data_IF_619614428924
#
_entry.id   IF_619614428924
#
_cell.length_a   1.000
_cell.length_b   1.000
_cell.length_c   1.000
_cell.angle_alpha   90.00
_cell.angle_beta   90.00
_cell.angle_gamma   90.00
#
_symmetry.space_group_name_H-M   'P 1'
#
loop_
_entity.id
_entity.type
_entity.pdbx_description
1 polymer ?
#
# COMPACT_ATOMS: atom_id res chain seq x y z
N UNK A 1 -35.60 -23.38 89.25
CA UNK A 1 -34.51 -22.60 88.24
C UNK A 1 -33.32 -23.75 88.55
N UNK A 2 -33.65 -24.47 87.67
CA UNK A 2 -32.94 -25.79 87.21
C UNK A 2 -32.49 -25.86 85.70
N UNK A 3 -33.63 -25.13 84.86
CA UNK A 3 -33.80 -25.36 83.54
C UNK A 3 -32.58 -24.26 82.60
N UNK A 4 -32.21 -23.48 83.34
CA UNK A 4 -31.46 -22.33 82.73
C UNK A 4 -29.72 -22.41 82.38
N UNK A 5 -29.75 -23.20 83.17
CA UNK A 5 -27.99 -24.05 82.79
C UNK A 5 -27.56 -24.85 82.17
N UNK A 6 -28.54 -25.34 81.51
CA UNK A 6 -27.89 -26.49 80.60
C UNK A 6 -28.02 -25.82 79.28
N UNK A 7 -28.54 -24.61 78.82
CA UNK A 7 -28.60 -24.26 77.23
C UNK A 7 -27.18 -23.75 77.15
N UNK A 8 -26.34 -22.64 77.89
CA UNK A 8 -24.82 -22.02 77.76
C UNK A 8 -23.88 -23.05 77.80
N UNK A 9 -24.35 -24.75 77.94
CA UNK A 9 -23.02 -25.25 77.96
C UNK A 9 -22.74 -26.09 76.37
N UNK A 10 -24.44 -25.90 75.96
CA UNK A 10 -23.67 -26.25 74.62
C UNK A 10 -23.70 -25.68 73.28
N UNK A 11 -23.83 -24.27 73.78
CA UNK A 11 -23.35 -23.59 72.28
C UNK A 11 -21.62 -22.82 72.15
N UNK A 12 -20.79 -23.28 73.18
CA UNK A 12 -19.30 -23.40 73.25
C UNK A 12 -18.90 -24.65 72.55
N UNK A 13 -19.32 -25.65 71.97
CA UNK A 13 -18.64 -26.73 71.20
C UNK A 13 -18.83 -26.58 70.06
N UNK A 14 -19.21 -26.04 69.32
CA UNK A 14 -19.42 -25.42 67.70
C UNK A 14 -18.44 -24.73 67.00
N UNK A 15 -17.58 -24.45 67.84
CA UNK A 15 -16.71 -23.37 67.21
C UNK A 15 -14.96 -23.94 67.04
N UNK A 16 -14.89 -25.02 67.36
CA UNK A 16 -13.64 -26.08 66.54
C UNK A 16 -13.63 -26.20 65.29
N UNK A 17 -13.31 -25.54 64.40
CA UNK A 17 -13.07 -25.70 63.03
C UNK A 17 -11.90 -25.90 62.97
N UNK A 18 -11.11 -26.30 62.98
CA UNK A 18 -10.61 -26.97 62.51
C UNK A 18 -9.86 -26.74 61.03
N UNK A 19 -9.15 -25.25 60.79
CA UNK A 19 -8.47 -24.78 60.21
C UNK A 19 -6.96 -25.68 60.11
N UNK A 20 -7.24 -26.77 59.03
CA UNK A 20 -6.10 -27.62 58.12
C UNK A 20 -5.25 -26.35 57.45
N UNK A 21 -4.44 -25.72 58.08
CA UNK A 21 -3.38 -25.55 57.40
C UNK A 21 -2.32 -26.50 56.50
N UNK A 22 -2.53 -26.26 55.33
CA UNK A 22 -2.16 -26.59 54.04
C UNK A 22 -0.83 -27.01 53.84
N UNK A 23 -0.20 -28.18 53.45
CA UNK A 23 1.36 -28.09 53.28
C UNK A 23 1.77 -27.11 52.85
N UNK A 24 2.83 -26.32 53.14
CA UNK A 24 3.57 -25.15 52.98
C UNK A 24 3.99 -25.36 51.34
N UNK A 25 3.04 -24.19 50.70
CA UNK A 25 3.86 -24.78 49.29
C UNK A 25 5.19 -24.34 49.21
N UNK A 26 5.89 -24.64 48.25
CA UNK A 26 7.72 -24.33 47.96
C UNK A 26 7.51 -22.86 47.73
N UNK A 27 8.28 -22.27 47.37
CA UNK A 27 8.45 -21.36 47.51
C UNK A 27 8.37 -21.21 45.50
N UNK A 28 8.03 -20.18 45.27
CA UNK A 28 7.44 -19.82 43.74
C UNK A 28 8.57 -19.43 43.01
N UNK A 29 9.14 -20.41 42.12
CA UNK A 29 10.16 -19.82 41.21
C UNK A 29 9.90 -18.11 40.63
N UNK A 30 8.46 -17.43 40.70
CA UNK A 30 8.09 -16.71 39.76
C UNK A 30 8.19 -16.44 38.35
N UNK A 31 8.46 -17.71 37.56
CA UNK A 31 8.22 -18.19 36.13
C UNK A 31 7.25 -16.95 35.32
N UNK A 32 7.83 -16.28 34.28
CA UNK A 32 6.86 -16.15 33.30
C UNK A 32 6.33 -17.37 32.48
N UNK A 33 4.83 -17.45 32.66
CA UNK A 33 4.08 -18.13 31.57
C UNK A 33 4.61 -17.96 30.15
N UNK A 34 4.92 -18.94 29.34
CA UNK A 34 5.58 -18.65 28.04
C UNK A 34 4.17 -18.10 27.23
N UNK A 35 5.06 -17.20 26.26
CA UNK A 35 3.30 -17.03 25.35
C UNK A 35 3.46 -18.18 24.64
N UNK A 36 1.57 -17.95 24.09
CA UNK A 36 0.95 -19.05 23.50
C UNK A 36 0.40 -17.80 22.11
N UNK A 37 0.94 -16.85 21.60
CA UNK A 37 0.12 -15.74 20.70
C UNK A 37 1.46 -15.24 19.92
N UNK A 38 2.76 -16.25 20.11
CA UNK A 38 3.71 -15.34 19.20
C UNK A 38 3.42 -15.36 17.47
N UNK A 39 3.61 -14.27 16.74
CA UNK A 39 3.31 -14.46 15.60
C UNK A 39 4.32 -13.45 14.63
N UNK A 40 4.82 -14.06 13.63
CA UNK A 40 5.96 -13.45 13.01
C UNK A 40 5.57 -13.48 11.83
N UNK A 41 5.82 -11.70 11.10
CA UNK A 41 5.79 -11.42 9.43
C UNK A 41 7.06 -10.98 8.85
N UNK A 42 7.35 -11.46 7.75
CA UNK A 42 8.58 -11.53 7.23
C UNK A 42 8.76 -10.41 6.08
N UNK A 43 9.53 -9.11 5.84
CA UNK A 43 9.38 -8.37 4.93
C UNK A 43 11.00 -7.98 4.55
N UNK A 44 11.38 -8.08 3.50
CA UNK A 44 12.71 -7.92 3.06
C UNK A 44 13.46 -8.98 3.77
N UNK A 45 14.45 -8.83 4.21
CA UNK A 45 14.77 -8.97 5.54
C UNK A 45 14.59 -8.99 6.58
N UNK A 46 14.04 -8.80 6.87
CA UNK A 46 13.09 -8.12 8.02
C UNK A 46 12.05 -9.48 8.78
N UNK A 47 12.16 -9.67 10.30
CA UNK A 47 10.98 -10.39 10.50
C UNK A 47 10.59 -9.71 12.07
N UNK A 48 9.24 -9.30 12.01
CA UNK A 48 8.31 -8.54 12.71
C UNK A 48 8.17 -10.07 13.38
N UNK A 49 8.37 -10.16 14.52
CA UNK A 49 7.45 -10.87 15.58
C UNK A 49 6.57 -9.94 16.56
N UNK A 50 5.65 -10.28 16.75
CA UNK A 50 4.31 -9.76 17.62
C UNK A 50 4.05 -11.06 18.96
N UNK A 51 4.33 -10.57 20.51
CA UNK A 51 3.33 -11.21 20.89
C UNK A 51 2.77 -10.69 22.12
N UNK A 52 1.86 -11.22 23.49
CA UNK A 52 1.68 -10.58 24.24
C UNK A 52 2.53 -10.70 25.83
N UNK A 53 2.42 -9.61 26.24
CA UNK A 53 3.36 -9.80 27.79
C UNK A 53 2.40 -10.64 28.93
N UNK A 54 3.40 -11.92 29.60
CA UNK A 54 2.71 -12.64 30.28
C UNK A 54 2.09 -12.04 31.61
N UNK A 55 0.81 -12.10 31.97
CA UNK A 55 0.77 -11.57 33.35
C UNK A 55 0.40 -12.50 34.42
N UNK A 56 0.80 -13.86 33.82
CA UNK A 56 0.57 -14.91 35.22
C UNK A 56 1.92 -15.50 35.11
N UNK A 57 2.80 -16.18 36.53
CA UNK A 57 3.75 -17.49 36.34
C UNK A 57 2.61 -18.66 35.86
N UNK A 58 3.83 -19.38 35.59
CA UNK A 58 3.40 -21.22 35.74
C UNK A 58 2.75 -21.45 37.26
N UNK A 59 2.97 -21.13 38.15
CA UNK A 59 2.13 -21.29 39.52
C UNK A 59 0.46 -20.58 39.27
N UNK A 60 0.54 -19.94 38.63
CA UNK A 60 -0.90 -19.05 38.07
C UNK A 60 -1.04 -17.51 39.27
N UNK A 61 0.37 -17.24 39.11
CA UNK A 61 0.32 -16.03 40.22
C UNK A 61 1.02 -14.55 39.41
N UNK A 62 0.27 -13.58 39.71
CA UNK A 62 0.56 -12.38 38.86
C UNK A 62 2.18 -12.06 38.68
N UNK A 63 2.48 -12.18 37.36
CA UNK A 63 4.23 -11.23 37.22
C UNK A 63 4.47 -10.01 38.39
N UNK A 64 4.75 -10.10 39.01
CA UNK A 64 5.32 -8.79 39.70
C UNK A 64 6.05 -7.88 38.74
N UNK A 65 7.19 -8.95 37.96
CA UNK A 65 8.10 -8.04 37.67
C UNK A 65 8.88 -9.23 36.63
N UNK A 66 9.37 -8.86 35.04
CA UNK A 66 9.49 -9.56 34.04
C UNK A 66 11.51 -9.13 34.01
N UNK A 67 11.77 -9.87 33.62
CA UNK A 67 13.62 -9.84 33.10
C UNK A 67 13.49 -9.71 31.94
N UNK A 68 14.69 -10.12 31.28
CA UNK A 68 15.01 -9.65 29.77
C UNK A 68 14.39 -10.84 29.13
N UNK A 69 13.74 -10.70 27.60
CA UNK A 69 13.15 -11.54 26.53
C UNK A 69 14.38 -11.77 25.80
N UNK A 70 14.39 -12.88 25.83
CA UNK A 70 15.35 -13.63 24.38
C UNK A 70 14.70 -14.10 23.29
N UNK A 71 15.09 -13.56 22.17
CA UNK A 71 14.54 -13.86 21.07
C UNK A 71 15.50 -15.18 20.52
N UNK A 72 14.69 -16.15 19.83
CA UNK A 72 15.37 -17.53 19.86
C UNK A 72 15.27 -17.55 18.72
N UNK A 73 15.86 -18.02 17.62
CA UNK A 73 16.18 -18.04 15.61
C UNK A 73 16.81 -19.22 15.63
N UNK A 74 16.03 -20.23 14.83
CA UNK A 74 16.96 -21.63 14.36
C UNK A 74 16.65 -21.86 12.60
N UNK A 75 17.70 -22.47 12.10
CA UNK A 75 17.46 -23.61 11.45
C UNK A 75 16.91 -24.66 11.34
N UNK A 76 16.34 -24.94 12.32
CA UNK A 76 15.88 -26.33 13.05
C UNK A 76 14.09 -25.99 12.75
N UNK A 77 13.62 -27.63 12.80
CA UNK A 77 12.05 -27.34 12.73
C UNK A 77 11.40 -26.66 13.93
N UNK A 78 12.36 -27.38 15.60
CA UNK A 78 11.53 -26.77 16.59
C UNK A 78 12.75 -25.96 17.70
N UNK A 79 12.05 -25.31 18.30
CA UNK A 79 13.35 -25.06 19.72
C UNK A 79 12.86 -25.41 21.16
N UNK A 80 13.70 -26.25 21.26
CA UNK A 80 13.17 -27.14 22.83
C UNK A 80 13.64 -25.62 24.17
N UNK A 81 14.89 -25.11 23.39
CA UNK A 81 15.62 -23.92 24.37
C UNK A 81 15.85 -23.22 23.84
N UNK A 82 15.85 -21.88 24.25
CA UNK A 82 16.78 -20.56 23.34
C UNK A 82 18.01 -20.64 23.10
N UNK A 83 19.04 -21.61 23.59
CA UNK A 83 20.15 -21.44 23.38
C UNK A 83 21.12 -20.34 23.32
N UNK A 84 21.49 -20.31 22.06
CA UNK A 84 22.13 -18.69 21.99
C UNK A 84 21.39 -17.78 21.39
N UNK A 85 20.28 -17.04 22.03
CA UNK A 85 19.38 -15.55 21.69
C UNK A 85 20.14 -14.95 20.11
N UNK A 86 18.59 -14.84 18.97
CA UNK A 86 19.32 -13.71 18.23
C UNK A 86 19.69 -12.56 18.57
N UNK A 87 18.55 -12.42 19.86
CA UNK A 87 18.86 -10.73 20.77
C UNK A 87 18.15 -10.65 21.63
N UNK A 88 18.40 -9.95 22.62
CA UNK A 88 17.62 -9.76 24.17
C UNK A 88 17.43 -8.26 24.53
N UNK A 89 15.87 -8.04 24.37
CA UNK A 89 15.51 -7.07 24.92
C UNK A 89 15.50 -7.06 26.43
N UNK A 90 16.23 -5.84 26.94
CA UNK A 90 16.48 -5.81 28.42
C UNK A 90 14.80 -5.63 28.97
N UNK A 91 15.11 -6.03 30.33
CA UNK A 91 14.34 -5.73 31.54
C UNK A 91 13.69 -4.35 31.62
N UNK A 92 12.37 -4.51 31.50
CA UNK A 92 11.54 -3.06 31.72
C UNK A 92 12.05 -2.50 32.70
N UNK A 93 12.44 -0.45 32.74
CA UNK A 93 12.90 -0.36 33.97
C UNK A 93 11.99 -0.24 34.99
N UNK A 94 12.45 -0.46 36.26
CA UNK A 94 11.77 -0.29 37.39
C UNK A 94 11.56 1.45 37.50
N UNK A 95 9.94 1.99 37.09
CA UNK A 95 9.79 3.26 37.64
C UNK A 95 9.91 3.30 38.81
N UNK A 96 11.00 3.76 39.65
CA UNK A 96 10.98 4.27 40.88
C UNK A 96 9.64 5.29 41.16
N UNK A 97 9.16 4.57 42.02
CA UNK A 97 7.66 5.32 43.36
C UNK A 97 6.71 6.42 42.24
N UNK A 98 5.60 5.67 41.56
CA UNK A 98 4.11 5.68 41.71
C UNK A 98 3.71 5.32 43.36
N UNK A 99 3.01 5.68 44.21
CA UNK A 99 2.05 4.80 44.89
C UNK A 99 1.29 3.83 43.77
N UNK A 100 0.96 2.84 44.10
CA UNK A 100 0.32 1.60 43.24
C UNK A 100 -1.04 2.22 43.45
N UNK A 101 -1.91 3.16 42.88
CA UNK A 101 -3.07 3.30 43.06
C UNK A 101 -3.55 1.89 42.65
N UNK A 102 -4.69 1.03 43.42
CA UNK A 102 -5.57 0.03 43.37
C UNK A 102 -6.25 0.02 42.18
N UNK A 103 -5.20 0.38 41.27
CA UNK A 103 -6.45 0.29 39.92
C UNK A 103 -6.38 -1.02 39.58
N UNK A 104 -7.89 -1.63 39.24
CA UNK A 104 -8.51 -2.25 38.59
C UNK A 104 -7.77 -3.10 37.70
N UNK A 105 -7.20 -4.72 37.64
CA UNK A 105 -6.28 -5.05 36.82
C UNK A 105 -6.67 -5.29 35.18
N UNK A 106 -6.09 -4.29 34.48
CA UNK A 106 -5.46 -3.76 32.94
C UNK A 106 -6.18 -5.09 32.55
N UNK A 107 -7.45 -5.12 31.97
CA UNK A 107 -8.65 -6.53 31.31
C UNK A 107 -7.76 -6.56 29.96
N UNK A 108 -6.69 -5.49 29.52
CA UNK A 108 -6.14 -6.45 27.81
C UNK A 108 -5.10 -6.55 27.87
N UNK A 109 -4.23 -7.75 27.33
CA UNK A 109 -2.96 -8.01 27.33
C UNK A 109 -2.14 -6.57 26.40
N UNK A 110 -0.58 -6.41 26.98
CA UNK A 110 0.27 -5.59 26.66
C UNK A 110 0.50 -6.33 25.08
N UNK A 111 0.59 -5.85 24.17
CA UNK A 111 1.21 -6.04 23.01
C UNK A 111 2.56 -5.40 23.21
N UNK A 112 3.92 -7.01 22.82
CA UNK A 112 5.00 -6.42 22.64
C UNK A 112 5.52 -6.90 21.51
N UNK A 113 6.18 -6.32 20.38
CA UNK A 113 7.12 -6.55 19.46
C UNK A 113 8.33 -6.29 19.42
N UNK A 114 9.07 -7.14 18.27
CA UNK A 114 10.37 -6.83 17.55
C UNK A 114 11.18 -6.84 16.80
N UNK A 115 11.50 -6.29 15.97
CA UNK A 115 11.78 -6.56 14.06
C UNK A 115 13.33 -7.10 14.73
N UNK A 116 13.38 -8.55 14.05
CA UNK A 116 14.41 -8.94 13.76
C UNK A 116 15.16 -8.62 12.31
N UNK A 117 16.73 -8.62 12.08
CA UNK A 117 17.33 -8.26 10.84
C UNK A 117 18.02 -10.03 10.82
N UNK A 118 17.39 -10.70 9.78
CA UNK A 118 18.08 -12.21 9.26
C UNK A 118 19.59 -11.56 8.62
N UNK A 119 20.56 -12.48 9.06
CA UNK A 119 21.65 -12.07 8.06
C UNK A 119 21.64 -12.71 6.78
N UNK A 120 22.14 -12.50 5.98
CA UNK A 120 22.14 -13.25 4.57
C UNK A 120 22.41 -14.83 4.31
N UNK A 121 23.50 -15.44 5.34
CA UNK A 121 23.79 -16.45 5.38
C UNK A 121 23.06 -17.32 6.20
N UNK A 122 21.57 -17.41 6.70
CA UNK A 122 20.61 -17.79 6.53
C UNK A 122 19.61 -17.83 5.85
N UNK A 123 20.08 -17.00 4.49
CA UNK A 123 18.69 -17.10 3.61
C UNK A 123 19.58 -18.31 2.92
N UNK A 124 18.62 -19.19 2.12
CA UNK A 124 18.40 -20.49 1.27
C UNK A 124 17.84 -19.89 -0.16
N UNK A 125 18.58 -20.88 -1.22
CA UNK A 125 18.03 -21.45 -2.42
C UNK A 125 17.25 -22.24 -2.01
N UNK A 126 16.97 -23.15 -1.31
CA UNK A 126 16.15 -24.36 -1.31
C UNK A 126 14.69 -23.06 -0.52
N UNK A 127 13.13 -23.82 -1.63
CA UNK A 127 12.35 -23.08 -1.27
C UNK A 127 11.52 -23.84 0.00
N UNK A 128 11.85 -24.88 0.42
CA UNK A 128 11.18 -25.29 2.07
C UNK A 128 12.44 -25.37 2.98
N UNK A 129 12.90 -24.24 2.92
CA UNK A 129 13.87 -24.12 4.31
C UNK A 129 12.99 -22.75 4.92
N UNK A 130 12.68 -23.03 6.10
CA UNK A 130 12.22 -22.01 6.94
C UNK A 130 13.06 -21.39 8.19
N UNK A 131 13.27 -20.31 9.11
CA UNK A 131 14.24 -19.92 10.10
C UNK A 131 12.48 -19.85 11.20
N UNK A 132 12.57 -20.86 12.00
CA UNK A 132 11.82 -20.98 13.42
C UNK A 132 12.25 -19.58 14.14
N UNK A 133 11.38 -19.46 14.57
CA UNK A 133 11.15 -18.30 15.73
C UNK A 133 10.68 -19.03 16.94
N UNK A 134 11.02 -18.60 18.15
CA UNK A 134 10.73 -18.67 19.61
C UNK A 134 11.00 -17.32 20.43
N UNK A 135 10.26 -16.92 21.14
CA UNK A 135 10.46 -15.73 22.81
C UNK A 135 10.45 -16.37 24.04
N UNK A 136 11.58 -16.19 24.79
CA UNK A 136 11.77 -16.80 26.29
C UNK A 136 11.84 -15.68 27.00
N UNK A 137 10.94 -15.95 27.75
CA UNK A 137 10.64 -14.85 28.86
C UNK A 137 10.94 -14.89 30.24
N UNK A 138 12.07 -14.19 30.66
CA UNK A 138 13.04 -14.45 32.03
C UNK A 138 12.13 -13.81 33.28
N UNK A 139 12.53 -14.49 34.29
CA UNK A 139 12.07 -13.45 35.21
C UNK A 139 13.76 -12.89 35.81
N UNK A 140 13.42 -12.18 36.89
CA UNK A 140 14.97 -11.39 37.45
C UNK A 140 15.96 -11.95 37.55
N UNK A 141 16.01 -13.04 38.44
CA UNK A 141 17.14 -14.04 38.22
C UNK A 141 17.16 -15.25 36.92
N UNK A 142 17.21 -14.29 35.87
CA UNK A 142 17.30 -14.93 34.39
C UNK A 142 17.10 -16.73 34.30
N UNK A 143 15.99 -16.86 34.72
CA UNK A 143 15.38 -18.17 34.64
C UNK A 143 13.73 -18.09 33.77
N UNK A 144 13.68 -18.56 32.94
CA UNK A 144 12.71 -19.20 32.00
C UNK A 144 11.56 -19.68 32.58
N UNK A 145 10.32 -20.33 31.78
CA UNK A 145 9.58 -21.22 31.56
C UNK A 145 9.58 -22.31 30.36
N UNK A 146 10.58 -21.78 29.49
CA UNK A 146 10.85 -22.14 28.25
C UNK A 146 10.07 -21.18 27.48
N UNK A 147 10.24 -22.13 25.91
CA UNK A 147 10.14 -20.67 25.03
C UNK A 147 8.60 -20.73 24.13
N UNK A 148 8.14 -19.56 23.99
CA UNK A 148 7.01 -20.15 23.90
C UNK A 148 6.35 -20.79 22.33
N UNK A 149 5.31 -20.54 21.88
CA UNK A 149 5.00 -21.12 20.43
C UNK A 149 5.72 -20.76 19.65
N UNK A 150 6.00 -21.85 18.66
CA UNK A 150 6.64 -21.59 17.39
C UNK A 150 5.97 -21.04 16.35
N UNK A 151 6.57 -20.18 15.84
CA UNK A 151 6.67 -19.46 14.56
C UNK A 151 7.86 -19.98 12.98
N UNK A 152 7.32 -20.06 11.83
CA UNK A 152 7.39 -20.48 10.76
C UNK A 152 7.93 -19.34 9.93
N UNK A 153 9.18 -18.89 9.46
CA UNK A 153 8.73 -17.69 8.29
C UNK A 153 9.99 -18.27 6.98
N UNK A 154 9.64 -18.53 5.57
CA UNK A 154 10.33 -18.61 4.55
C UNK A 154 11.61 -18.36 4.77
N UNK A 155 13.01 -18.83 4.78
CA UNK A 155 14.08 -18.57 4.11
C UNK A 155 14.95 -18.22 3.30
N UNK A 156 13.69 -18.18 2.03
CA UNK A 156 14.39 -17.85 0.67
C UNK A 156 15.25 -16.44 0.44
N UNK A 157 15.52 -16.59 -0.06
CA UNK A 157 16.25 -15.12 -1.04
C UNK A 157 15.30 -14.57 -1.60
N UNK A 158 15.24 -13.22 -1.62
CA UNK A 158 14.38 -12.07 -2.40
C UNK A 158 14.95 -11.17 -3.28
N UNK A 159 14.39 -10.54 -3.81
CA UNK A 159 15.10 -9.81 -4.83
C UNK A 159 15.35 -8.67 -3.90
N UNK A 160 16.05 -7.78 -4.41
CA UNK A 160 16.29 -6.17 -3.15
C UNK A 160 15.13 -5.15 -3.73
N UNK A 161 15.11 -4.05 -3.18
CA UNK A 161 14.36 -2.84 -3.57
C UNK A 161 14.62 -2.75 -4.69
N UNK A 162 13.20 -2.36 -5.66
CA UNK A 162 13.83 -1.60 -6.91
C UNK A 162 14.53 -0.49 -6.54
N UNK A 163 15.26 -0.06 -7.27
CA UNK A 163 16.19 1.50 -7.55
C UNK A 163 15.80 1.96 -8.57
N UNK A 164 15.94 3.69 -8.45
CA UNK A 164 15.91 4.43 -9.13
C UNK A 164 14.18 4.49 -10.27
N UNK A 165 13.58 4.37 -9.09
CA UNK A 165 12.03 4.58 -9.37
C UNK A 165 11.71 5.89 -9.94
N UNK A 166 11.11 5.92 -10.79
CA UNK A 166 10.69 7.20 -11.61
C UNK A 166 9.34 7.51 -12.11
N UNK A 167 8.52 8.00 -12.09
CA UNK A 167 7.34 8.51 -12.30
C UNK A 167 7.16 9.43 -12.98
N UNK A 168 6.48 9.13 -14.40
CA UNK A 168 6.17 10.65 -15.55
C UNK A 168 4.76 10.23 -15.58
N UNK A 169 4.08 11.85 -16.19
CA UNK A 169 2.86 11.53 -16.72
C UNK A 169 3.04 11.85 -17.98
N UNK A 170 1.89 10.82 -18.78
CA UNK A 170 1.48 11.24 -20.30
C UNK A 170 0.36 10.87 -20.07
N UNK A 171 -0.39 11.10 -21.30
CA UNK A 171 -1.81 11.28 -21.59
C UNK A 171 -2.80 9.96 -21.52
N UNK A 172 -1.82 8.90 -21.13
CA UNK A 172 -2.39 7.37 -20.88
C UNK A 172 -2.44 7.16 -19.18
N UNK A 173 -1.71 8.11 -18.33
CA UNK A 173 -1.50 8.03 -17.07
C UNK A 173 -0.28 7.95 -16.43
N UNK A 174 0.30 7.32 -15.28
CA UNK A 174 1.70 7.79 -14.46
C UNK A 174 2.53 6.25 -15.63
N UNK A 175 3.64 6.63 -16.17
CA UNK A 175 4.73 5.63 -16.51
C UNK A 175 5.35 5.56 -15.40
N UNK A 176 5.53 4.44 -14.91
CA UNK A 176 6.83 4.26 -13.59
C UNK A 176 7.80 3.21 -14.73
N UNK A 177 8.77 3.81 -14.21
CA UNK A 177 10.22 3.49 -14.56
C UNK A 177 11.30 3.18 -13.01
N UNK A 178 11.74 1.64 -13.20
CA UNK A 178 12.71 1.28 -12.60
C UNK A 178 13.63 0.57 -13.07
N UNK A 179 14.94 0.23 -12.48
CA UNK A 179 15.66 -0.72 -12.63
C UNK A 179 15.79 -2.00 -12.00
N UNK A 180 15.48 -2.87 -12.75
CA UNK A 180 14.96 -4.53 -12.66
C UNK A 180 16.01 -4.87 -11.85
N UNK A 181 16.24 -6.03 -10.55
CA UNK A 181 17.26 -7.30 -10.29
C UNK A 181 16.98 -8.22 -11.08
N UNK A 182 18.19 -8.83 -11.49
CA UNK A 182 18.06 -10.19 -11.75
C UNK A 182 17.94 -11.56 -10.60
N UNK A 183 17.19 -12.63 -11.08
CA UNK A 183 16.49 -13.57 -9.81
C UNK A 183 17.78 -14.40 -8.81
N UNK A 184 17.16 -13.82 -7.80
CA UNK A 184 18.30 -14.48 -6.79
C UNK A 184 18.25 -15.91 -6.98
N UNK A 185 17.66 -16.83 -7.51
CA UNK A 185 17.25 -18.38 -7.30
C UNK A 185 16.51 -18.92 -7.88
N UNK A 186 17.00 -20.12 -8.76
CA UNK A 186 16.29 -20.27 -9.81
C UNK A 186 14.57 -21.14 -9.26
N UNK A 187 14.56 -21.44 -8.14
CA UNK A 187 13.39 -22.11 -7.84
C UNK A 187 12.26 -21.38 -7.46
N UNK A 188 12.58 -19.91 -7.72
CA UNK A 188 11.05 -19.40 -7.12
C UNK A 188 10.56 -18.31 -8.42
N UNK A 189 9.18 -17.74 -8.15
CA UNK A 189 8.94 -16.94 -9.02
C UNK A 189 8.84 -15.62 -8.44
N UNK A 190 9.59 -14.58 -9.19
CA UNK A 190 9.36 -13.02 -8.68
C UNK A 190 8.58 -12.06 -9.22
N UNK A 191 7.83 -11.63 -8.61
CA UNK A 191 7.17 -10.38 -9.08
C UNK A 191 7.10 -8.86 -8.81
N UNK A 192 6.73 -7.94 -9.22
CA UNK A 192 7.09 -6.33 -8.55
C UNK A 192 5.25 -6.46 -8.44
N UNK A 193 4.84 -5.98 -7.69
CA UNK A 193 3.68 -5.36 -6.79
C UNK A 193 4.10 -3.90 -6.94
N UNK A 194 2.90 -2.84 -7.46
CA UNK A 194 3.26 -1.81 -7.59
C UNK A 194 1.82 -1.06 -7.11
N UNK A 195 1.88 -0.36 -5.98
CA UNK A 195 1.14 0.28 -5.28
C UNK A 195 1.06 2.27 -5.14
N UNK A 196 -0.38 2.11 -4.97
CA UNK A 196 -0.84 3.42 -5.40
C UNK A 196 -1.24 3.78 -4.21
N UNK A 197 -1.30 4.93 -3.44
CA UNK A 197 -1.48 6.00 -2.23
C UNK A 197 -2.48 6.87 -2.58
N UNK A 198 -3.49 7.50 -2.70
CA UNK A 198 -4.25 8.35 -2.84
C UNK A 198 -3.76 9.45 -1.54
N UNK A 199 -3.25 10.49 -1.96
CA UNK A 199 -2.40 11.40 -0.89
C UNK A 199 -4.12 11.65 0.08
N UNK A 200 -5.27 12.29 -0.82
CA UNK A 200 -6.26 12.78 -0.19
C UNK A 200 -7.34 12.29 1.01
N UNK A 201 -6.90 10.58 0.58
CA UNK A 201 -7.96 9.85 1.28
C UNK A 201 -7.48 9.11 2.39
N UNK A 202 -5.93 8.77 1.72
CA UNK A 202 -4.98 7.96 2.36
C UNK A 202 -5.26 6.46 2.17
N UNK A 203 -5.57 6.19 1.03
CA UNK A 203 -6.25 5.04 0.65
C UNK A 203 -4.79 4.10 -0.40
N UNK A 204 -4.44 3.18 0.51
CA UNK A 204 -3.39 2.39 -0.63
C UNK A 204 -4.32 1.44 -1.06
N UNK A 205 -3.73 0.83 -2.71
CA UNK A 205 -4.13 0.25 -3.57
C UNK A 205 -3.49 -0.18 -4.73
N UNK A 206 -3.44 -1.88 -5.08
CA UNK A 206 -2.83 -2.68 -5.83
C UNK A 206 -2.92 -1.72 -7.36
N UNK A 207 -2.22 -0.97 -7.91
CA UNK A 207 -2.33 -0.63 -9.23
C UNK A 207 -1.63 -1.87 -10.27
N UNK A 208 -0.83 -2.82 -10.02
CA UNK A 208 -0.33 -3.81 -10.44
C UNK A 208 0.09 -4.41 -10.37
N UNK A 209 0.39 -5.75 -10.84
CA UNK A 209 1.65 -6.92 -10.86
C UNK A 209 2.25 -7.20 -12.15
N UNK A 210 3.54 -7.60 -11.98
CA UNK A 210 4.36 -7.47 -13.68
C UNK A 210 5.21 -8.50 -12.82
N UNK A 211 5.66 -9.26 -13.65
CA UNK A 211 6.87 -10.14 -13.80
C UNK A 211 8.23 -9.88 -13.09
N UNK A 212 9.03 -10.33 -12.66
CA UNK A 212 10.12 -9.35 -11.96
C UNK A 212 11.39 -10.92 -12.45
N UNK A 213 12.79 -10.45 -11.71
CA UNK A 213 13.73 -11.53 -12.28
C UNK A 213 14.73 -11.36 -13.15
N UNK A 214 14.54 -10.05 -14.13
CA UNK A 214 15.17 -9.85 -14.57
C UNK A 214 15.79 -8.53 -14.95
N UNK A 215 17.09 -8.48 -15.12
CA UNK A 215 17.89 -7.23 -15.11
C UNK A 215 17.67 -6.49 -15.88
N UNK A 216 17.97 -5.12 -15.52
CA UNK A 216 17.82 -3.90 -17.05
C UNK A 216 16.19 -3.09 -16.53
N UNK A 217 15.95 -2.10 -17.66
CA UNK A 217 15.10 -1.11 -17.61
C UNK A 217 13.76 -2.36 -17.23
N UNK A 218 12.75 -1.57 -16.51
CA UNK A 218 11.08 -2.34 -16.15
C UNK A 218 10.29 -0.61 -15.81
N UNK A 219 9.13 -1.33 -16.69
CA UNK A 219 8.19 -0.30 -16.74
C UNK A 219 6.57 -0.68 -16.27
N UNK A 220 5.93 0.06 -15.85
CA UNK A 220 4.72 -0.43 -15.81
C UNK A 220 3.78 0.71 -16.04
N UNK A 221 2.60 1.60 -16.66
CA UNK A 221 1.90 2.05 -17.09
C UNK A 221 0.40 2.24 -16.18
N UNK A 222 0.42 3.13 -15.21
CA UNK A 222 -0.96 3.25 -14.29
C UNK A 222 -2.01 3.98 -14.98
N UNK A 223 -3.05 3.53 -15.19
CA UNK A 223 -4.26 4.93 -15.52
C UNK A 223 -4.91 5.03 -14.21
N UNK A 224 -4.81 6.36 -14.49
CA UNK A 224 -4.91 7.11 -12.64
C UNK A 224 -6.04 8.08 -13.29
N UNK A 225 -6.43 8.87 -12.04
CA UNK A 225 -7.79 9.74 -11.65
C UNK A 225 -7.11 10.87 -11.93
N UNK A 226 -7.18 12.24 -12.93
CA UNK A 226 -6.50 13.39 -12.68
C UNK A 226 -7.21 14.23 -11.94
N UNK A 227 -5.93 15.35 -11.39
CA UNK A 227 -6.43 16.48 -10.15
C UNK A 227 -6.46 15.43 -9.05
N UNK A 228 -5.48 14.30 -9.19
CA UNK A 228 -5.21 13.96 -7.42
C UNK A 228 -3.65 14.20 -7.60
N UNK A 229 -3.17 13.99 -6.32
CA UNK A 229 -1.81 13.39 -5.72
C UNK A 229 -1.54 12.27 -5.30
N UNK A 230 -0.44 11.12 -5.91
CA UNK A 230 -0.58 9.77 -5.63
C UNK A 230 0.95 9.71 -5.00
N UNK A 231 1.24 8.62 -4.15
CA UNK A 231 2.39 8.04 -3.87
C UNK A 231 2.28 6.95 -4.35
N UNK A 232 3.58 6.22 -5.08
CA UNK A 232 3.58 5.25 -5.75
C UNK A 232 4.81 4.64 -4.83
N UNK A 233 4.96 3.71 -4.48
CA UNK A 233 5.95 2.48 -4.03
C UNK A 233 6.02 0.96 -5.08
N UNK A 234 7.00 0.47 -5.55
CA UNK A 234 7.13 -0.67 -6.05
C UNK A 234 7.59 -1.97 -4.77
N UNK A 235 7.11 -2.89 -5.02
CA UNK A 235 7.71 -4.34 -3.99
C UNK A 235 7.91 -5.54 -4.32
N UNK A 236 9.04 -5.83 -4.57
CA UNK A 236 9.27 -7.22 -5.30
C UNK A 236 8.89 -8.42 -4.38
N UNK A 237 8.40 -9.67 -4.94
CA UNK A 237 7.18 -10.41 -4.19
C UNK A 237 8.48 -11.82 -4.98
N UNK A 238 8.10 -12.48 -3.84
CA UNK A 238 9.33 -13.69 -4.08
C UNK A 238 8.14 -14.92 -3.68
N UNK A 239 8.10 -15.86 -4.64
CA UNK A 239 6.48 -16.90 -4.89
C UNK A 239 7.24 -18.17 -4.92
N UNK A 240 6.92 -19.21 -3.97
CA UNK A 240 7.56 -20.27 -3.69
C UNK A 240 6.44 -21.34 -4.07
N UNK A 241 6.07 -22.54 -4.59
CA UNK A 241 5.55 -23.67 -4.55
C UNK A 241 5.78 -24.52 -3.68
N UNK A 242 4.95 -24.63 -2.64
CA UNK A 242 5.31 -26.13 -1.32
C UNK A 242 4.39 -26.96 -1.80
N UNK A 243 4.94 -28.31 -0.92
CA UNK A 243 3.57 -29.30 -0.96
C UNK A 243 2.55 -28.98 -0.31
N UNK A 244 2.61 -27.77 0.41
CA UNK A 244 1.22 -27.37 1.29
C UNK A 244 0.68 -26.31 0.37
N UNK A 245 1.34 -25.79 -0.79
CA UNK A 245 0.99 -24.57 -1.44
C UNK A 245 1.89 -23.62 -1.88
N UNK A 246 1.32 -22.37 -1.96
CA UNK A 246 2.06 -21.49 -2.34
C UNK A 246 2.50 -20.23 -1.36
N UNK A 247 3.64 -20.20 -1.08
CA UNK A 247 3.84 -18.85 -0.54
C UNK A 247 4.36 -18.13 -1.01
N UNK A 248 4.35 -16.86 -0.51
CA UNK A 248 4.92 -15.61 -0.88
C UNK A 248 5.50 -15.00 0.49
N UNK A 249 6.50 -13.66 -0.49
CA UNK A 249 7.71 -13.35 0.78
C UNK A 249 7.71 -11.91 -0.17
N UNK A 250 7.18 -11.05 0.70
CA UNK A 250 7.54 -9.33 0.46
C UNK A 250 8.53 -9.72 0.53
N UNK A 251 9.52 -8.19 -0.73
CA UNK A 251 10.68 -7.77 -0.44
C UNK A 251 10.64 -6.50 0.66
N UNK A 252 11.46 -5.88 0.68
CA UNK A 252 11.39 -4.19 1.18
C UNK A 252 11.04 -3.10 -0.08
N UNK A 253 10.35 -2.59 0.09
CA UNK A 253 9.91 -1.55 -0.69
C UNK A 253 10.99 -0.64 -1.20
N UNK A 254 10.75 0.13 -2.63
CA UNK A 254 11.09 1.32 -3.24
C UNK A 254 11.12 2.23 -2.45
N UNK A 255 11.51 3.24 -2.60
CA UNK A 255 11.27 5.07 -2.16
C UNK A 255 10.43 5.14 -2.68
N UNK A 256 9.49 5.88 -1.28
CA UNK A 256 8.36 6.16 -2.22
C UNK A 256 8.73 7.65 -3.47
N UNK A 257 7.53 7.79 -4.24
CA UNK A 257 7.43 8.75 -5.17
C UNK A 257 6.32 9.63 -4.98
N UNK A 258 6.21 10.87 -5.05
CA UNK A 258 4.98 11.50 -4.70
C UNK A 258 4.53 12.20 -6.49
N UNK A 259 3.41 12.37 -6.93
CA UNK A 259 3.19 12.33 -8.50
C UNK A 259 1.90 13.54 -8.21
N UNK A 260 1.65 14.66 -8.67
CA UNK A 260 0.76 15.66 -8.79
C UNK A 260 -0.27 14.93 -9.96
N UNK A 261 -0.72 14.53 -9.77
CA UNK A 261 -1.87 14.18 -11.49
C UNK A 261 -2.40 15.06 -12.18
N UNK A 262 -1.96 16.18 -12.26
CA UNK A 262 -2.29 17.50 -13.29
C UNK A 262 -2.29 17.14 -14.79
N UNK A 263 -3.82 17.18 -15.37
CA UNK A 263 -3.60 17.19 -16.72
C UNK A 263 -3.33 17.86 -17.60
N UNK A 264 -2.71 18.07 -18.01
CA UNK A 264 -1.85 18.92 -19.01
C UNK A 264 -1.72 18.68 -20.61
N UNK A 265 -2.36 17.13 -21.12
CA UNK A 265 -2.33 17.47 -22.33
C UNK A 265 -3.89 16.89 -22.81
N UNK A 266 -3.20 17.96 -24.41
CA UNK A 266 -4.40 18.04 -24.65
C UNK A 266 -5.09 17.06 -25.72
N UNK A 267 -6.29 16.89 -26.49
CA UNK A 267 -6.96 15.77 -26.95
C UNK A 267 -6.19 16.00 -28.65
N UNK A 268 -6.38 14.74 -29.06
CA UNK A 268 -5.57 14.41 -30.23
C UNK A 268 -6.02 15.58 -31.36
N UNK A 269 -5.32 15.65 -32.31
CA UNK A 269 -5.71 17.15 -33.43
C UNK A 269 -6.74 16.55 -34.34
N UNK A 270 -7.81 16.86 -34.46
CA UNK A 270 -8.76 16.70 -35.17
C UNK A 270 -8.44 16.70 -37.28
N UNK A 271 -9.59 15.85 -37.60
CA UNK A 271 -8.78 15.43 -39.14
C UNK A 271 -9.73 15.71 -39.90
N UNK A 272 -9.34 15.41 -41.38
CA UNK A 272 -10.25 15.59 -42.15
C UNK A 272 -11.14 16.75 -42.59
N UNK A 273 -11.07 17.96 -42.09
CA UNK A 273 -11.45 18.78 -42.11
C UNK A 273 -12.01 18.72 -43.89
N UNK A 274 -13.18 19.34 -44.11
CA UNK A 274 -13.66 20.00 -45.14
C UNK A 274 -14.64 21.00 -45.30
N UNK A 275 -14.38 21.96 -46.04
CA UNK A 275 -15.23 23.00 -46.20
C UNK A 275 -15.93 22.79 -47.65
N UNK A 276 -17.57 23.52 -47.02
CA UNK A 276 -18.14 23.42 -48.61
C UNK A 276 -19.08 24.55 -48.30
N UNK A 277 -18.90 25.24 -49.47
CA UNK A 277 -20.15 26.42 -49.40
C UNK A 277 -21.55 26.16 -49.97
N UNK A 278 -22.42 26.66 -49.38
CA UNK A 278 -23.94 25.87 -49.53
C UNK A 278 -24.58 27.45 -49.23
N UNK A 279 -26.04 27.43 -49.71
CA UNK A 279 -26.81 28.78 -49.30
C UNK A 279 -27.23 29.51 -50.91
N UNK A 280 -26.83 28.54 -52.21
CA UNK A 280 -27.30 29.19 -53.54
C UNK A 280 -28.32 30.06 -53.61
N UNK A 281 -29.23 31.24 -53.80
CA UNK A 281 -30.26 31.53 -53.82
C UNK A 281 -30.76 32.44 -52.50
N UNK A 282 -30.31 31.78 -51.62
CA UNK A 282 -30.25 32.38 -49.57
C UNK A 282 -28.85 33.12 -49.46
N UNK A 283 -29.08 33.27 -48.22
CA UNK A 283 -27.95 34.12 -47.69
C UNK A 283 -26.43 32.87 -47.13
N UNK A 284 -25.60 33.09 -47.71
CA UNK A 284 -24.07 32.47 -47.97
C UNK A 284 -23.82 31.77 -47.21
N UNK A 285 -23.24 30.66 -46.86
CA UNK A 285 -23.36 29.79 -45.46
C UNK A 285 -21.40 29.01 -46.14
N UNK A 286 -20.92 28.57 -45.30
CA UNK A 286 -19.73 27.66 -45.30
C UNK A 286 -20.06 26.66 -44.09
N UNK A 287 -20.38 25.52 -44.57
CA UNK A 287 -20.67 24.30 -43.72
C UNK A 287 -19.38 23.63 -43.68
N UNK A 288 -18.56 23.23 -42.44
CA UNK A 288 -17.17 22.38 -42.22
C UNK A 288 -17.89 21.49 -41.62
N UNK A 289 -17.17 20.31 -41.99
CA UNK A 289 -17.32 18.73 -41.44
C UNK A 289 -15.76 18.32 -41.01
N UNK A 290 -15.47 17.61 -40.52
CA UNK A 290 -14.13 17.12 -39.79
C UNK A 290 -14.58 15.33 -38.83
N UNK A 291 -13.62 14.55 -39.12
CA UNK A 291 -13.41 13.63 -38.17
C UNK A 291 -13.63 13.71 -37.17
N UNK A 292 -14.58 12.86 -35.96
CA UNK A 292 -14.50 13.14 -34.33
C UNK A 292 -13.79 13.02 -33.98
N UNK A 293 -13.24 13.35 -32.77
CA UNK A 293 -12.02 12.86 -31.91
C UNK A 293 -12.92 12.04 -30.99
N UNK A 294 -11.97 10.80 -30.41
CA UNK A 294 -12.20 10.01 -29.31
C UNK A 294 -11.82 10.09 -28.29
N UNK A 295 -10.91 11.51 -27.57
CA UNK A 295 -10.78 11.26 -26.12
C UNK A 295 -11.72 11.02 -25.49
N UNK A 296 -11.62 10.63 -23.92
CA UNK A 296 -12.82 10.25 -23.26
C UNK A 296 -13.27 11.86 -22.39
N UNK A 297 -12.67 12.86 -22.42
CA UNK A 297 -12.81 13.80 -21.58
C UNK A 297 -13.31 14.87 -22.84
N UNK A 298 -13.09 14.50 -24.35
CA UNK A 298 -13.37 15.56 -24.91
C UNK A 298 -14.56 16.99 -24.38
N UNK A 299 -14.28 18.05 -24.66
CA UNK A 299 -14.77 19.05 -23.99
C UNK A 299 -15.91 19.59 -25.44
N UNK A 300 -14.96 19.53 -26.51
CA UNK A 300 -15.59 20.01 -27.84
C UNK A 300 -14.72 20.60 -28.99
N UNK A 301 -14.99 21.35 -29.45
CA UNK A 301 -14.00 21.99 -30.92
C UNK A 301 -13.94 23.26 -30.76
N UNK A 302 -13.01 23.92 -31.21
CA UNK A 302 -12.77 25.68 -31.67
C UNK A 302 -12.95 25.38 -33.33
N UNK A 303 -12.99 26.38 -34.02
CA UNK A 303 -13.24 26.82 -34.95
C UNK A 303 -12.47 27.90 -35.45
N UNK A 304 -11.69 28.36 -36.33
CA UNK A 304 -10.78 29.34 -36.59
C UNK A 304 -11.15 29.41 -38.26
N UNK A 305 -10.95 30.83 -38.53
CA UNK A 305 -11.07 31.11 -39.80
C UNK A 305 -9.99 32.26 -39.79
N UNK A 306 -9.80 32.77 -41.47
CA UNK A 306 -9.08 33.60 -41.86
C UNK A 306 -9.19 33.79 -43.43
N UNK A 307 -9.23 35.03 -43.96
CA UNK A 307 -9.31 35.28 -45.22
C UNK A 307 -8.33 35.33 -45.93
N UNK A 308 -8.65 34.31 -47.27
CA UNK A 308 -6.89 33.90 -47.85
C UNK A 308 -6.38 34.98 -48.32
N UNK A 309 -6.81 36.65 -48.58
CA UNK A 309 -6.60 37.72 -49.54
C UNK A 309 -5.64 38.05 -48.18
N UNK A 310 -6.29 37.96 -46.58
CA UNK A 310 -5.32 38.68 -45.48
C UNK A 310 -4.29 37.72 -44.97
N UNK A 311 -2.95 38.49 -44.46
CA UNK A 311 -1.89 37.99 -44.31
C UNK A 311 -2.17 37.96 -42.30
N UNK A 312 -3.44 38.26 -41.68
CA UNK A 312 -4.03 38.21 -40.57
C UNK A 312 -4.24 37.10 -39.96
N UNK A 313 -4.15 36.58 -38.54
CA UNK A 313 -4.03 35.28 -38.17
C UNK A 313 -5.55 35.60 -38.09
N UNK A 314 -5.44 33.34 -38.22
CA UNK A 314 -7.02 33.21 -38.07
C UNK A 314 -7.72 33.49 -36.67
N UNK A 315 -8.88 34.01 -36.79
CA UNK A 315 -9.53 34.44 -35.65
C UNK A 315 -10.69 32.95 -35.49
N UNK A 316 -11.06 33.07 -34.12
CA UNK A 316 -11.95 32.17 -33.33
C UNK A 316 -13.72 32.65 -33.83
N UNK A 317 -14.07 31.77 -34.15
CA UNK A 317 -15.42 31.99 -35.37
C UNK A 317 -16.51 31.18 -34.24
N UNK A 318 -16.17 30.15 -33.69
CA UNK A 318 -17.63 30.26 -32.39
C UNK A 318 -17.04 30.69 -30.89
N UNK A 319 -18.50 31.13 -30.59
CA UNK A 319 -18.52 31.90 -29.49
C UNK A 319 -18.24 30.68 -28.08
N UNK A 320 -18.68 29.65 -28.32
CA UNK A 320 -19.16 28.46 -27.09
C UNK A 320 -18.29 27.16 -27.79
N UNK A 321 -17.64 25.96 -27.81
CA UNK A 321 -17.17 25.04 -27.72
C UNK A 321 -18.16 24.38 -28.60
N UNK A 322 -17.93 24.08 -29.86
CA UNK A 322 -19.10 23.36 -30.63
C UNK A 322 -18.90 21.63 -30.23
N UNK A 323 -20.10 21.05 -29.92
CA UNK A 323 -19.95 19.51 -29.32
C UNK A 323 -20.30 18.75 -30.30
N UNK A 324 -20.60 19.03 -31.88
CA UNK A 324 -20.12 18.45 -33.24
C UNK A 324 -19.24 17.98 -33.94
N UNK A 325 -18.89 17.60 -34.61
CA UNK A 325 -17.70 17.29 -35.56
C UNK A 325 -18.15 18.18 -36.60
N UNK A 326 -18.80 19.16 -36.87
CA UNK A 326 -19.41 20.23 -37.51
C UNK A 326 -20.10 21.46 -37.46
N UNK A 327 -19.88 22.17 -38.13
CA UNK A 327 -20.07 24.05 -38.12
C UNK A 327 -20.19 24.18 -38.97
N UNK A 328 -21.97 25.51 -38.83
CA UNK A 328 -21.62 26.09 -40.19
C UNK A 328 -21.55 27.69 -39.64
N UNK A 329 -20.65 27.66 -40.92
CA UNK A 329 -20.01 29.45 -40.99
C UNK A 329 -21.63 30.47 -41.49
N UNK A 330 -22.06 31.47 -41.33
CA UNK A 330 -23.01 32.15 -41.95
C UNK A 330 -22.47 33.44 -42.13
N UNK A 331 -21.35 34.42 -41.44
CA UNK A 331 -20.81 35.23 -41.47
C UNK A 331 -19.15 35.35 -42.44
N UNK A 332 -20.34 35.01 -43.90
CA UNK A 332 -19.19 34.75 -44.94
C UNK A 332 -19.98 36.18 -45.66
N UNK A 333 -19.17 35.99 -46.78
CA UNK A 333 -19.39 37.48 -47.67
C UNK A 333 -19.01 36.85 -49.15
N UNK A 334 -20.12 36.96 -49.83
CA UNK A 334 -19.95 36.67 -51.91
C UNK A 334 -18.42 37.30 -52.01
N UNK A 335 -17.54 36.51 -52.68
CA UNK A 335 -16.47 37.10 -53.82
C UNK A 335 -15.28 36.62 -52.44
N UNK A 336 -15.82 35.77 -51.69
CA UNK A 336 -14.26 36.16 -50.52
C UNK A 336 -13.96 34.37 -50.40
N UNK A 337 -12.55 34.37 -50.43
CA UNK A 337 -12.35 32.76 -50.19
C UNK A 337 -12.00 32.66 -48.65
N UNK A 338 -12.14 32.02 -48.00
CA UNK A 338 -11.69 31.28 -46.26
C UNK A 338 -10.96 30.26 -46.51
N UNK A 339 -10.07 30.34 -45.27
CA UNK A 339 -9.47 28.88 -44.57
C UNK A 339 -9.52 28.82 -43.24
N UNK A 340 -9.93 27.41 -43.48
CA UNK A 340 -10.26 27.29 -41.82
C UNK A 340 -9.37 25.98 -41.34
N UNK A 341 -9.37 26.29 -39.97
CA UNK A 341 -8.72 25.02 -38.92
C UNK A 341 -9.49 24.94 -38.02
N UNK A 342 -9.59 23.44 -37.18
CA UNK A 342 -10.59 23.43 -36.16
C UNK A 342 -9.55 22.82 -35.00
N UNK A 343 -9.52 23.21 -33.86
CA UNK A 343 -9.05 22.18 -32.53
C UNK A 343 -10.19 21.55 -31.86
N UNK A 344 -9.29 20.53 -31.00
CA UNK A 344 -10.27 20.05 -30.31
C UNK A 344 -9.82 20.19 -28.69
N UNK A 345 -10.74 20.48 -27.81
CA UNK A 345 -10.71 21.16 -26.54
C UNK A 345 -10.99 20.21 -25.68
N UNK A 346 -10.48 19.46 -24.76
CA UNK A 346 -10.80 18.51 -23.21
C UNK A 346 -11.21 19.20 -22.29
N UNK A 347 -12.27 18.76 -21.17
CA UNK A 347 -13.48 19.50 -20.03
C UNK A 347 -12.13 20.47 -19.13
N UNK A 348 -10.96 20.38 -19.36
CA UNK A 348 -9.80 20.75 -18.74
C UNK A 348 -9.61 22.36 -19.22
N UNK A 349 -9.75 22.71 -20.72
CA UNK A 349 -9.45 23.42 -21.44
C UNK A 349 -8.09 23.65 -22.07
N UNK A 350 -7.42 22.45 -22.34
CA UNK A 350 -5.99 21.89 -22.68
C UNK A 350 -6.38 21.90 -24.33
N UNK A 351 -6.20 22.56 -25.09
CA UNK A 351 -6.20 22.56 -26.78
C UNK A 351 -5.33 21.84 -27.23
N UNK A 352 -5.68 21.21 -28.36
CA UNK A 352 -4.91 20.79 -29.79
C UNK A 352 -4.38 21.57 -30.09
N UNK A 353 -3.20 21.21 -30.89
CA UNK A 353 -2.87 21.98 -32.53
C UNK A 353 -4.01 21.76 -32.99
N UNK A 354 -4.19 22.55 -34.53
CA UNK A 354 -4.98 22.99 -35.39
C UNK A 354 -4.57 21.81 -36.13
N UNK A 355 -6.41 21.82 -36.89
CA UNK A 355 -5.91 20.80 -37.93
C UNK A 355 -5.08 20.84 -38.89
N UNK A 356 -5.21 20.16 -40.39
CA UNK A 356 -4.71 20.94 -41.57
C UNK A 356 -6.04 21.66 -41.81
N UNK A 357 -5.60 22.99 -42.88
CA UNK A 357 -6.62 23.49 -43.64
C UNK A 357 -7.03 23.32 -44.59
N UNK A 358 -8.51 23.94 -44.30
CA UNK A 358 -9.69 24.00 -45.52
C UNK A 358 -9.90 24.82 -46.01
N UNK A 359 -9.96 24.97 -47.44
CA UNK A 359 -10.44 26.53 -48.19
C UNK A 359 -11.24 26.13 -49.05
N UNK A 360 -12.52 27.81 -48.48
CA UNK A 360 -13.36 27.56 -49.33
C UNK A 360 -13.95 28.74 -49.62
N UNK A 361 -14.78 28.80 -51.45
CA UNK A 361 -14.73 30.23 -51.95
C UNK A 361 -16.01 30.60 -52.01
N UNK A 362 -16.70 31.60 -51.45
CA UNK A 362 -18.24 31.75 -51.45
C UNK A 362 -18.36 32.68 -53.03
N UNK A 363 -18.77 31.84 -53.96
CA UNK A 363 -19.49 32.62 -55.40
C UNK A 363 -19.42 34.37 -55.08
N UNK A 364 -18.80 35.14 -56.18
CA UNK A 364 -19.75 36.25 -56.28
C UNK A 364 -20.92 36.38 -56.69
N UNK A 365 -21.81 37.38 -56.45
CA UNK A 365 -23.23 37.83 -57.05
C UNK A 365 -23.15 38.78 -58.06
N UNK A 366 -23.46 37.16 -58.81
CA UNK A 366 -23.97 37.87 -60.44
C UNK A 366 -24.69 39.17 -60.17
#
# INVERSE_FOLDING_TARGET
MIYRLTFAAALCLLISGCAQTGMPLPPSLELPKPPSDLRALRKGNHVLLTWSEPRLTTDQETVRSLGPTEICRSTAADITACGTPAATIPAPAVQPGKPKDKKKPQSKPVPQAFTDAVPASLLSDNPETDLTYAVELLNRNGRGAGPSNRVHVPAIRILPPPADLAVQLNEDGALLTWTGAPAPSPGAQFRYRIYRRDESSNKETLAGEIPAGSAGPTQFLDGLEWERTYLYRVTPVSIVTRQQGEVQVEGDDSPTVRVVAHDVFPPAVPTGLQAVYSGEGQKPFIDLIWAPVTSADLAGYNVYRKDAASSAPALKVNAELVKTPSYRDSAVSAGKTYIYTVSAVDVRANESAKSEEASETVPANN
#
